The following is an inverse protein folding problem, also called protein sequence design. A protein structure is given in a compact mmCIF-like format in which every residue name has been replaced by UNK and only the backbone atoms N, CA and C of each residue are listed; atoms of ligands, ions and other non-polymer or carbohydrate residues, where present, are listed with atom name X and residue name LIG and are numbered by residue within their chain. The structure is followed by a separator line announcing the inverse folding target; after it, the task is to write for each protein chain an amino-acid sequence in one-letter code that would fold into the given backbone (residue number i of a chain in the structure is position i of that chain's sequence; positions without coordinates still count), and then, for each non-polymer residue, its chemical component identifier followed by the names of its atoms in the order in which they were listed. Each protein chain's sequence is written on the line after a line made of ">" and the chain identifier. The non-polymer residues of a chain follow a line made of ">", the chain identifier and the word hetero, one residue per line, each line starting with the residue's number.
data_IF_505265068513
#
_entry.id   IF_505265068513
#
_cell.length_a   1.000
_cell.length_b   1.000
_cell.length_c   1.000
_cell.angle_alpha   90.00
_cell.angle_beta   90.00
_cell.angle_gamma   90.00
#
_symmetry.space_group_name_H-M   'P 1'
#
loop_
_entity.id
_entity.type
_entity.pdbx_description
1 polymer ?
#
# COMPACT_ATOMS: atom_id res chain seq x y z
N UNK A 1 -26.20 6.73 37.25
CA UNK A 1 -25.63 6.30 36.05
C UNK A 1 -26.92 6.47 35.12
N UNK A 2 -26.67 7.52 34.07
CA UNK A 2 -27.68 8.10 33.04
C UNK A 2 -27.21 6.81 32.02
N UNK A 3 -28.26 6.22 31.67
CA UNK A 3 -27.86 4.79 30.39
C UNK A 3 -28.05 5.85 28.86
N UNK A 4 -27.18 5.45 27.98
CA UNK A 4 -26.47 6.49 27.58
C UNK A 4 -27.29 5.82 26.17
N UNK A 5 -28.30 6.86 25.58
CA UNK A 5 -29.02 6.08 24.73
C UNK A 5 -28.52 5.65 23.11
N UNK A 6 -30.09 5.05 22.15
CA UNK A 6 -29.06 4.46 21.26
C UNK A 6 -28.76 6.14 20.20
N UNK A 7 -30.02 6.92 20.36
CA UNK A 7 -29.97 7.82 19.70
C UNK A 7 -28.26 8.87 19.48
N UNK A 8 -27.82 8.65 21.37
CA UNK A 8 -26.65 9.35 21.97
C UNK A 8 -25.11 8.50 21.00
N UNK A 9 -25.50 6.81 21.16
CA UNK A 9 -24.50 6.56 20.29
C UNK A 9 -24.28 6.42 19.03
N UNK A 10 -25.51 6.93 18.03
CA UNK A 10 -25.51 7.31 16.76
C UNK A 10 -24.60 8.25 16.30
N UNK A 11 -25.01 9.95 17.27
CA UNK A 11 -24.53 10.70 17.25
C UNK A 11 -23.25 10.71 17.75
N UNK A 12 -22.56 10.21 18.33
CA UNK A 12 -21.38 9.96 19.05
C UNK A 12 -20.25 9.42 17.93
N UNK A 13 -20.76 8.20 17.01
CA UNK A 13 -20.70 7.71 16.00
C UNK A 13 -19.80 8.49 14.66
N UNK A 14 -21.39 9.61 14.85
CA UNK A 14 -20.89 10.34 13.63
C UNK A 14 -20.60 11.81 13.99
N UNK A 15 -20.43 12.01 15.30
CA UNK A 15 -19.01 12.91 15.37
C UNK A 15 -17.75 12.33 15.12
N UNK A 16 -17.61 10.80 15.38
CA UNK A 16 -16.32 10.25 15.26
C UNK A 16 -15.58 10.57 13.61
N UNK A 17 -16.94 10.10 12.96
CA UNK A 17 -16.85 9.84 11.25
C UNK A 17 -16.77 11.15 10.71
N UNK A 18 -17.42 12.59 11.37
CA UNK A 18 -16.92 13.97 11.13
C UNK A 18 -15.62 14.58 11.52
N UNK A 19 -15.21 14.33 12.81
CA UNK A 19 -13.61 15.15 13.16
C UNK A 19 -12.77 14.65 12.91
N UNK A 20 -11.36 14.88 12.12
CA UNK A 20 -10.19 14.47 12.16
C UNK A 20 -9.70 14.05 13.86
N UNK A 21 -8.30 13.47 13.65
CA UNK A 21 -8.01 13.31 15.04
C UNK A 21 -7.28 14.56 15.42
N UNK A 22 -6.64 15.54 14.80
CA UNK A 22 -6.21 16.86 15.14
C UNK A 22 -7.19 17.58 15.58
N UNK A 23 -8.61 17.55 15.30
CA UNK A 23 -9.76 18.53 15.68
C UNK A 23 -10.15 17.90 16.63
N UNK A 24 -10.25 16.61 16.86
CA UNK A 24 -10.78 16.40 18.27
C UNK A 24 -10.34 15.98 19.36
N UNK A 25 -8.44 16.18 18.97
CA UNK A 25 -7.58 16.39 20.08
C UNK A 25 -7.89 17.77 20.37
N UNK A 26 -7.47 18.93 19.69
CA UNK A 26 -7.61 20.20 19.75
C UNK A 26 -8.73 20.75 20.54
N UNK A 27 -9.81 20.35 20.71
CA UNK A 27 -10.92 20.63 21.02
C UNK A 27 -11.43 19.77 22.66
N UNK A 28 -10.63 18.43 22.71
CA UNK A 28 -10.37 18.03 23.87
C UNK A 28 -9.60 18.46 25.22
N UNK A 29 -8.49 19.34 24.33
CA UNK A 29 -7.21 20.03 25.29
C UNK A 29 -7.97 21.30 25.48
N UNK A 30 -8.93 22.06 24.47
CA UNK A 30 -9.19 23.25 25.13
C UNK A 30 -10.19 23.21 26.12
N UNK A 31 -11.53 21.88 26.04
CA UNK A 31 -12.06 21.75 27.17
C UNK A 31 -11.89 21.32 28.14
N UNK A 32 -10.35 20.79 28.40
CA UNK A 32 -9.76 20.21 29.54
C UNK A 32 -9.25 21.55 30.34
N UNK A 33 -8.94 22.64 29.01
CA UNK A 33 -8.41 24.00 29.93
C UNK A 33 -9.50 24.95 30.40
N UNK A 34 -10.58 24.63 30.26
CA UNK A 34 -11.87 25.07 30.70
C UNK A 34 -12.28 26.45 29.94
N UNK A 35 -12.16 25.70 28.24
CA UNK A 35 -12.69 26.52 27.39
C UNK A 35 -14.53 26.41 27.25
N UNK A 36 -15.04 27.88 26.85
CA UNK A 36 -16.39 27.15 26.12
C UNK A 36 -16.63 26.62 24.91
N UNK A 37 -17.57 26.01 24.79
CA UNK A 37 -17.88 25.20 23.58
C UNK A 37 -17.32 25.77 22.27
N UNK A 38 -17.82 27.08 21.96
CA UNK A 38 -17.32 28.17 20.69
C UNK A 38 -15.64 27.97 20.68
N UNK A 39 -15.51 28.33 22.32
CA UNK A 39 -13.98 28.66 21.96
C UNK A 39 -13.05 27.04 21.66
N UNK A 40 -13.48 26.22 22.35
CA UNK A 40 -13.45 24.73 21.80
C UNK A 40 -13.11 24.64 20.58
N UNK A 41 -14.31 24.74 19.38
CA UNK A 41 -14.43 24.33 17.93
C UNK A 41 -13.94 25.09 17.34
N UNK A 42 -12.74 26.40 17.84
CA UNK A 42 -12.31 27.26 17.03
C UNK A 42 -10.87 26.50 16.06
N UNK A 43 -11.00 25.09 16.28
CA UNK A 43 -9.68 24.29 16.25
C UNK A 43 -10.49 24.25 14.73
N UNK A 44 -11.56 23.95 14.87
CA UNK A 44 -12.47 23.12 13.41
C UNK A 44 -12.25 24.49 12.31
N UNK A 45 -12.22 24.31 11.01
CA UNK A 45 -12.31 25.22 9.95
C UNK A 45 -13.68 25.78 10.39
N UNK A 46 -13.56 26.93 9.57
CA UNK A 46 -14.95 28.09 9.71
C UNK A 46 -16.55 27.07 9.21
N UNK A 47 -16.66 26.77 7.98
CA UNK A 47 -17.41 25.97 7.19
C UNK A 47 -18.03 24.73 8.32
N UNK A 48 -17.34 23.99 8.73
CA UNK A 48 -17.54 22.64 9.32
C UNK A 48 -17.94 23.03 10.87
N UNK A 49 -17.64 23.94 11.36
CA UNK A 49 -17.77 24.72 13.05
C UNK A 49 -19.47 24.06 13.64
N UNK A 50 -20.32 24.18 12.44
CA UNK A 50 -22.14 24.43 12.75
C UNK A 50 -22.05 22.74 12.65
N UNK A 51 -21.69 22.41 12.20
CA UNK A 51 -22.11 21.00 12.01
C UNK A 51 -21.47 20.04 13.41
N UNK A 52 -20.38 20.28 13.33
CA UNK A 52 -19.65 19.71 15.03
C UNK A 52 -20.13 20.26 15.65
N UNK A 53 -21.06 21.33 16.34
CA UNK A 53 -21.39 21.48 17.47
C UNK A 53 -22.61 21.03 17.38
N UNK A 54 -23.64 20.82 16.23
CA UNK A 54 -24.45 20.27 16.53
C UNK A 54 -24.42 18.88 17.13
N UNK A 55 -23.18 18.00 16.40
CA UNK A 55 -23.09 16.49 16.86
C UNK A 55 -22.68 16.30 18.33
N UNK A 56 -21.96 17.23 18.72
CA UNK A 56 -21.50 17.09 20.56
C UNK A 56 -22.60 17.42 21.07
N UNK A 57 -23.41 18.81 20.65
CA UNK A 57 -24.78 18.78 21.44
C UNK A 57 -25.27 17.58 21.50
N UNK A 58 -25.69 16.98 20.23
CA UNK A 58 -26.81 15.64 20.28
C UNK A 58 -25.61 14.41 20.98
N UNK A 59 -24.73 14.41 20.96
CA UNK A 59 -23.93 14.04 21.28
C UNK A 59 -23.85 13.60 22.99
N UNK A 60 -24.63 15.01 23.79
CA UNK A 60 -24.21 15.62 25.33
C UNK A 60 -22.93 15.77 25.56
N UNK A 61 -21.97 16.36 24.41
CA UNK A 61 -20.89 16.57 25.00
C UNK A 61 -20.36 18.01 24.70
N UNK A 62 -19.91 18.35 25.86
CA UNK A 62 -19.45 19.85 25.99
C UNK A 62 -18.79 20.45 27.58
N UNK A 63 -18.54 21.63 27.74
CA UNK A 63 -18.19 22.20 29.07
C UNK A 63 -18.98 21.46 30.43
N UNK A 64 -20.12 21.18 30.82
CA UNK A 64 -21.01 20.96 31.48
C UNK A 64 -20.93 19.50 31.66
N UNK A 65 -20.21 19.02 30.86
CA UNK A 65 -19.88 17.03 30.78
C UNK A 65 -18.54 17.14 30.43
N UNK A 66 -17.74 18.19 30.93
CA UNK A 66 -16.37 18.10 30.11
C UNK A 66 -15.32 16.83 30.78
N UNK A 67 -15.36 16.30 31.44
CA UNK A 67 -14.57 15.03 31.71
C UNK A 67 -14.74 14.37 30.95
N UNK A 68 -16.34 13.53 30.59
CA UNK A 68 -16.76 13.18 29.91
C UNK A 68 -16.12 12.94 28.38
N UNK A 69 -16.67 14.72 27.92
CA UNK A 69 -16.35 14.99 26.61
C UNK A 69 -14.69 15.11 26.31
N UNK A 70 -13.46 15.15 27.19
CA UNK A 70 -12.38 15.12 27.22
C UNK A 70 -11.97 13.81 26.37
N UNK A 71 -12.58 12.80 27.48
CA UNK A 71 -12.65 10.84 26.96
C UNK A 71 -12.67 10.55 26.21
N UNK A 72 -14.38 11.14 25.41
CA UNK A 72 -14.59 10.68 24.35
C UNK A 72 -13.67 11.06 22.78
N UNK A 73 -13.77 12.70 22.71
CA UNK A 73 -12.80 13.37 22.06
C UNK A 73 -11.43 13.07 22.26
N UNK A 74 -10.40 12.51 22.93
CA UNK A 74 -9.52 11.77 23.23
C UNK A 74 -9.27 10.18 22.65
N UNK A 75 -10.45 9.59 22.83
CA UNK A 75 -10.28 8.23 22.39
C UNK A 75 -10.49 8.74 20.73
N UNK A 76 -11.50 9.38 20.62
CA UNK A 76 -11.57 9.78 18.68
C UNK A 76 -9.96 10.45 17.98
N UNK A 77 -9.45 10.89 18.60
CA UNK A 77 -8.09 11.76 18.36
C UNK A 77 -7.32 10.18 18.34
N UNK A 78 -7.32 9.21 19.35
CA UNK A 78 -6.44 8.30 19.40
C UNK A 78 -6.54 7.29 18.72
N UNK A 79 -8.18 6.96 17.98
CA UNK A 79 -8.52 5.71 16.74
C UNK A 79 -8.39 6.81 15.29
N UNK A 80 -8.18 8.12 15.54
CA UNK A 80 -7.64 8.82 14.13
C UNK A 80 -6.36 8.79 13.83
N UNK A 81 -5.14 8.57 15.36
CA UNK A 81 -4.08 8.81 15.14
C UNK A 81 -4.15 7.04 14.69
N UNK A 82 -3.94 6.43 14.68
CA UNK A 82 -3.93 5.10 14.35
C UNK A 82 -4.73 4.89 13.00
N UNK A 83 -5.02 5.98 12.50
CA UNK A 83 -5.64 6.13 10.95
C UNK A 83 -4.24 7.03 10.01
N UNK A 84 -3.53 5.81 9.09
CA UNK A 84 -2.67 5.88 8.43
C UNK A 84 -1.93 6.79 8.27
N UNK A 85 -0.13 6.56 8.68
CA UNK A 85 -0.14 7.81 8.00
C UNK A 85 0.45 7.68 6.57
N UNK A 86 -0.11 8.84 5.52
CA UNK A 86 0.19 8.43 3.97
C UNK A 86 0.99 9.31 3.66
N UNK A 87 2.24 9.04 3.28
CA UNK A 87 3.80 10.00 2.99
C UNK A 87 3.34 9.55 1.36
N UNK A 88 3.17 10.86 0.16
CA UNK A 88 3.26 10.48 -0.96
C UNK A 88 5.14 10.22 -0.96
N UNK A 89 5.58 9.44 -1.77
CA UNK A 89 6.93 9.26 -2.33
C UNK A 89 6.78 9.20 -3.93
N UNK A 90 8.05 10.43 -4.08
CA UNK A 90 8.18 10.55 -5.96
C UNK A 90 9.30 9.73 -6.30
N UNK A 91 9.46 9.56 -7.25
CA UNK A 91 10.57 9.56 -8.37
C UNK A 91 10.29 10.60 -9.46
N UNK A 92 11.97 11.53 -9.80
CA UNK A 92 12.04 12.06 -10.75
C UNK A 92 13.26 12.22 -11.17
N UNK A 93 13.88 12.97 -12.62
CA UNK A 93 15.15 12.62 -13.17
C UNK A 93 15.97 13.60 -12.57
N UNK A 94 17.17 13.23 -12.15
CA UNK A 94 18.26 13.17 -11.59
C UNK A 94 18.06 14.95 -11.82
N UNK A 95 18.73 15.84 -10.91
CA UNK A 95 18.43 17.58 -11.14
C UNK A 95 17.29 18.27 -10.75
N UNK A 96 16.37 17.51 -11.27
CA UNK A 96 14.61 18.15 -10.73
C UNK A 96 14.23 18.53 -9.59
N UNK A 97 13.82 19.76 -9.28
CA UNK A 97 13.53 20.12 -7.85
C UNK A 97 12.77 19.19 -7.21
N UNK A 98 12.14 18.54 -6.02
CA UNK A 98 10.88 17.75 -5.51
C UNK A 98 11.52 16.19 -6.29
N UNK A 99 12.69 16.39 -6.87
CA UNK A 99 12.80 14.40 -6.57
C UNK A 99 12.90 13.58 -5.28
N UNK A 100 12.23 12.89 -4.86
CA UNK A 100 12.04 12.76 -3.73
C UNK A 100 12.42 10.90 -3.69
N UNK A 101 13.36 10.59 -2.65
CA UNK A 101 14.12 9.11 -2.06
C UNK A 101 12.84 7.71 -2.86
N UNK A 102 12.16 7.93 -3.38
CA UNK A 102 11.41 6.47 -3.40
C UNK A 102 12.47 5.28 -3.65
N UNK A 103 13.50 5.62 -4.71
CA UNK A 103 14.36 4.66 -5.35
C UNK A 103 15.25 4.16 -3.48
N UNK A 104 15.75 5.40 -2.58
CA UNK A 104 16.28 5.10 -1.49
C UNK A 104 15.70 4.84 -0.14
N UNK A 105 14.23 5.33 -0.42
CA UNK A 105 13.08 4.52 0.60
C UNK A 105 12.91 2.84 0.42
N UNK A 106 12.74 2.92 -1.13
CA UNK A 106 12.50 1.46 -1.33
C UNK A 106 13.57 0.14 -0.79
N UNK A 107 15.08 0.63 -1.17
CA UNK A 107 16.18 -0.12 -0.73
C UNK A 107 16.01 -0.08 1.02
N UNK A 108 15.82 0.94 1.78
CA UNK A 108 15.54 1.19 2.88
C UNK A 108 14.78 0.58 3.65
N UNK A 109 13.40 0.19 3.00
CA UNK A 109 11.91 -0.37 3.74
C UNK A 109 12.37 -1.91 3.38
N UNK A 110 12.85 -2.41 1.88
CA UNK A 110 13.21 -3.78 1.33
C UNK A 110 14.04 -4.34 2.71
N UNK A 111 15.19 -3.60 3.03
CA UNK A 111 15.90 -4.18 4.05
C UNK A 111 15.23 -4.08 5.54
N UNK A 112 15.01 -3.29 5.76
CA UNK A 112 13.97 -3.12 7.28
C UNK A 112 13.07 -4.39 7.32
N UNK A 113 12.66 -5.09 6.13
CA UNK A 113 11.87 -6.04 6.40
C UNK A 113 12.38 -7.31 7.22
N UNK A 114 11.33 -8.02 8.17
CA UNK A 114 11.93 -8.65 9.44
C UNK A 114 10.97 -10.18 9.33
N UNK A 115 10.18 -10.18 8.83
CA UNK A 115 8.92 -11.38 8.76
C UNK A 115 8.24 -11.56 7.15
N UNK A 116 7.93 -10.26 6.87
CA UNK A 116 7.52 -10.56 4.99
C UNK A 116 7.80 -9.18 4.00
N UNK A 117 7.86 -10.03 2.80
CA UNK A 117 7.68 -9.01 2.15
C UNK A 117 7.16 -9.36 0.58
N UNK A 118 5.69 -8.86 0.44
CA UNK A 118 4.89 -8.83 -0.69
C UNK A 118 5.31 -8.20 -2.10
N UNK A 119 5.57 -8.60 -2.98
CA UNK A 119 5.47 -7.65 -4.23
C UNK A 119 4.87 -7.81 -5.48
N UNK A 120 4.26 -7.07 -5.88
CA UNK A 120 3.69 -7.14 -6.88
C UNK A 120 4.42 -5.74 -8.02
N UNK A 121 4.80 -6.50 -9.26
CA UNK A 121 5.34 -5.27 -10.53
C UNK A 121 5.32 -5.83 -12.13
N UNK A 122 4.72 -5.18 -12.51
CA UNK A 122 4.43 -5.20 -14.59
C UNK A 122 5.93 -5.79 -14.70
N UNK A 123 7.06 -4.91 -14.65
CA UNK A 123 8.20 -5.17 -14.77
C UNK A 123 9.34 -4.95 -13.62
N UNK A 124 10.39 -6.07 -14.15
CA UNK A 124 11.50 -6.03 -12.38
C UNK A 124 12.72 -5.98 -13.82
N UNK A 125 13.81 -5.27 -13.43
CA UNK A 125 15.03 -5.65 -14.33
C UNK A 125 16.23 -5.47 -13.47
N UNK A 126 17.24 -6.32 -13.57
CA UNK A 126 18.47 -6.42 -12.82
C UNK A 126 18.74 -5.13 -12.60
N UNK A 127 18.85 -4.20 -13.47
CA UNK A 127 19.43 -2.41 -12.76
C UNK A 127 18.80 -1.84 -11.82
N UNK A 128 17.31 -2.83 -11.10
CA UNK A 128 16.65 -1.80 -10.56
C UNK A 128 17.06 -1.52 -8.80
N UNK A 129 16.68 -0.68 -8.12
CA UNK A 129 17.46 -0.98 -6.93
C UNK A 129 16.46 -1.81 -6.02
N UNK A 130 14.89 -2.11 -6.72
CA UNK A 130 14.61 -3.19 -5.85
C UNK A 130 15.12 -4.48 -5.90
N UNK A 131 15.35 -5.06 -7.48
CA UNK A 131 16.06 -6.13 -7.35
C UNK A 131 17.64 -5.98 -6.59
N UNK A 132 18.13 -5.38 -6.27
CA UNK A 132 19.49 -5.36 -5.50
C UNK A 132 18.57 -5.25 -4.17
N UNK A 133 17.83 -4.90 -3.44
CA UNK A 133 17.48 -4.90 -2.30
C UNK A 133 16.93 -6.26 -2.05
N UNK A 134 16.38 -7.01 -3.24
CA UNK A 134 15.82 -8.09 -2.72
C UNK A 134 16.99 -9.28 -2.84
N UNK A 135 17.75 -9.02 -3.84
CA UNK A 135 18.85 -10.42 -3.60
C UNK A 135 19.41 -10.18 -2.07
N UNK A 136 19.51 -8.50 -1.70
CA UNK A 136 20.42 -8.43 -0.45
C UNK A 136 19.13 -9.17 0.47
N UNK A 137 18.28 -9.08 1.00
CA UNK A 137 16.97 -9.01 1.40
C UNK A 137 16.93 -10.57 1.39
N UNK A 138 17.02 -11.56 0.98
CA UNK A 138 17.37 -13.05 0.79
C UNK A 138 18.39 -13.80 1.08
N UNK A 139 19.76 -12.98 0.79
CA UNK A 139 21.01 -13.46 1.21
C UNK A 139 21.35 -13.28 2.59
N UNK A 140 20.92 -11.91 3.14
CA UNK A 140 21.02 -11.82 4.07
C UNK A 140 20.00 -12.05 5.52
N UNK A 141 18.70 -11.94 5.42
CA UNK A 141 17.38 -12.40 6.30
C UNK A 141 16.71 -13.71 5.80
N UNK A 142 17.60 -15.12 5.35
CA UNK A 142 16.72 -16.21 5.03
C UNK A 142 15.29 -16.59 5.33
N UNK A 143 14.91 -16.21 6.93
CA UNK A 143 14.01 -16.36 7.42
C UNK A 143 12.60 -15.34 6.83
N UNK A 144 12.97 -13.96 5.89
CA UNK A 144 11.69 -13.64 5.57
C UNK A 144 11.12 -14.24 4.78
N UNK A 145 9.86 -14.17 4.56
CA UNK A 145 8.98 -14.41 3.53
C UNK A 145 8.98 -14.01 2.46
N UNK A 146 9.70 -13.82 1.54
CA UNK A 146 8.93 -13.26 0.03
C UNK A 146 8.60 -13.82 -0.64
N UNK A 147 7.74 -13.06 -1.38
CA UNK A 147 6.65 -13.94 -2.44
C UNK A 147 6.58 -12.44 -3.08
N UNK A 148 6.84 -12.38 -4.79
CA UNK A 148 6.53 -11.99 -5.73
C UNK A 148 5.44 -12.08 -7.19
N UNK A 149 5.05 -11.54 -7.25
CA UNK A 149 4.10 -11.41 -8.53
C UNK A 149 4.44 -10.53 -9.68
N UNK A 150 4.68 -11.43 -10.69
CA UNK A 150 4.72 -10.58 -12.54
C UNK A 150 4.24 -11.01 -13.03
N UNK A 151 4.22 -10.33 -13.97
CA UNK A 151 3.43 -10.35 -15.47
C UNK A 151 4.39 -11.21 -16.49
N UNK A 152 3.68 -11.89 -16.94
CA UNK A 152 4.65 -13.04 -17.88
C UNK A 152 4.76 -12.34 -19.10
N UNK A 153 3.93 -12.15 -19.79
CA UNK A 153 3.88 -11.39 -21.07
C UNK A 153 5.17 -10.08 -20.88
N UNK A 154 5.07 -9.52 -20.04
CA UNK A 154 6.74 -8.27 -19.32
C UNK A 154 7.96 -8.96 -19.76
N UNK A 155 7.54 -10.18 -18.71
CA UNK A 155 9.24 -10.82 -17.98
C UNK A 155 9.66 -11.62 -19.19
N UNK A 156 8.76 -12.71 -19.42
CA UNK A 156 8.84 -14.00 -20.63
C UNK A 156 8.52 -13.39 -21.88
N UNK A 157 8.08 -12.54 -22.31
CA UNK A 157 7.64 -11.85 -23.44
C UNK A 157 5.98 -12.48 -23.89
N UNK A 158 5.72 -11.98 -24.94
CA UNK A 158 4.03 -12.17 -25.26
C UNK A 158 3.31 -13.69 -25.51
N UNK A 159 2.88 -14.51 -25.17
CA UNK A 159 1.98 -15.37 -25.99
C UNK A 159 1.57 -15.67 -27.20
N UNK A 160 2.39 -16.55 -27.60
CA UNK A 160 1.72 -17.23 -29.29
C UNK A 160 0.85 -18.11 -29.46
N UNK A 161 -0.73 -18.15 -29.86
CA UNK A 161 -1.30 -19.44 -29.85
C UNK A 161 -0.93 -20.11 -31.39
N UNK A 162 -0.60 -21.04 -31.25
CA UNK A 162 -0.41 -22.08 -32.43
C UNK A 162 -2.20 -22.38 -32.88
N UNK A 163 -2.83 -21.86 -33.98
CA UNK A 163 -3.79 -21.83 -34.04
C UNK A 163 -4.20 -23.14 -35.03
N UNK A 164 -3.02 -23.83 -35.52
CA UNK A 164 -3.65 -25.19 -35.64
C UNK A 164 -3.52 -26.52 -34.74
N UNK A 165 -3.30 -26.33 -33.75
CA UNK A 165 -2.37 -26.93 -32.69
C UNK A 165 -3.76 -26.81 -31.46
N UNK A 166 -4.19 -25.68 -31.10
CA UNK A 166 -4.35 -24.88 -29.95
C UNK A 166 -3.81 -24.73 -29.05
N UNK A 167 -2.35 -25.09 -29.24
CA UNK A 167 -0.99 -24.88 -28.25
C UNK A 167 -0.90 -23.46 -27.85
N UNK A 168 -0.93 -23.09 -26.67
CA UNK A 168 -0.50 -22.07 -25.85
C UNK A 168 1.33 -21.68 -26.06
N UNK A 169 1.84 -20.84 -26.82
CA UNK A 169 3.57 -21.42 -26.43
C UNK A 169 4.03 -19.77 -26.17
N UNK A 170 4.80 -19.66 -25.37
CA UNK A 170 5.47 -18.48 -25.11
C UNK A 170 6.84 -18.13 -26.44
N UNK A 171 6.43 -16.86 -26.83
CA UNK A 171 7.31 -16.53 -27.72
C UNK A 171 8.63 -16.06 -26.79
N UNK A 172 10.13 -16.62 -26.89
CA UNK A 172 11.80 -15.97 -26.72
C UNK A 172 11.59 -14.56 -27.23
N UNK A 173 11.95 -13.55 -26.68
CA UNK A 173 12.23 -12.48 -26.68
C UNK A 173 13.84 -12.58 -27.45
N UNK A 174 13.48 -11.70 -28.90
CA UNK A 174 14.72 -11.56 -29.57
C UNK A 174 15.32 -10.44 -29.09
N UNK A 175 16.46 -10.36 -28.77
CA UNK A 175 16.78 -9.24 -28.11
C UNK A 175 17.26 -8.23 -29.26
N UNK A 176 16.33 -7.32 -29.03
CA UNK A 176 16.74 -6.23 -29.57
C UNK A 176 17.34 -4.45 -28.38
N UNK A 177 18.06 -4.38 -28.01
CA UNK A 177 18.89 -3.57 -27.24
C UNK A 177 18.06 -3.01 -26.38
N UNK A 178 17.21 -3.18 -26.00
CA UNK A 178 16.14 -1.94 -25.10
C UNK A 178 16.29 -2.86 -23.83
N UNK A 179 16.36 -2.16 -22.39
CA UNK A 179 16.49 -2.83 -21.38
C UNK A 179 15.77 -3.71 -21.09
N UNK A 180 16.36 -4.96 -20.24
CA UNK A 180 15.69 -6.23 -20.56
C UNK A 180 14.82 -6.49 -19.17
N UNK A 181 13.86 -6.97 -19.06
CA UNK A 181 13.15 -7.58 -18.33
C UNK A 181 13.47 -8.63 -17.99
N UNK A 182 13.96 -9.25 -16.43
CA UNK A 182 14.09 -10.46 -16.00
C UNK A 182 13.41 -11.51 -16.27
N UNK A 183 13.39 -12.82 -16.95
CA UNK A 183 13.25 -14.16 -16.94
C UNK A 183 12.33 -14.43 -15.49
N UNK A 184 10.74 -14.22 -15.47
CA UNK A 184 10.43 -15.34 -14.13
C UNK A 184 11.10 -16.49 -13.95
N UNK A 185 11.61 -17.36 -14.59
CA UNK A 185 13.01 -18.30 -14.20
C UNK A 185 13.85 -17.55 -13.36
N UNK A 186 14.49 -17.22 -14.09
CA UNK A 186 15.74 -16.71 -13.80
C UNK A 186 15.36 -15.56 -11.93
N UNK A 187 14.22 -14.50 -12.44
CA UNK A 187 13.92 -14.66 -10.74
C UNK A 187 14.05 -15.27 -9.66
N UNK A 188 13.29 -16.68 -10.17
CA UNK A 188 13.09 -17.57 -8.83
C UNK A 188 14.37 -18.45 -8.74
N UNK A 189 15.62 -18.27 -9.99
CA UNK A 189 16.79 -18.97 -9.61
C UNK A 189 17.49 -17.94 -8.45
N UNK A 190 17.53 -17.17 -8.94
CA UNK A 190 18.50 -15.93 -8.16
C UNK A 190 17.93 -15.50 -7.01
N UNK A 191 16.69 -15.69 -6.81
CA UNK A 191 15.85 -15.29 -5.20
C UNK A 191 15.61 -16.53 -4.39
N UNK A 192 16.71 -16.95 -4.23
CA UNK A 192 16.32 -18.39 -3.32
C UNK A 192 16.09 -18.67 -2.26
N UNK A 193 15.04 -18.92 -2.24
CA UNK A 193 13.73 -18.92 -0.71
C UNK A 193 12.23 -17.75 -1.07
N UNK A 194 12.78 -17.22 -2.35
CA UNK A 194 11.98 -16.15 -2.42
C UNK A 194 10.48 -17.22 -3.17
N UNK A 195 9.09 -16.99 -2.87
CA UNK A 195 8.05 -17.93 -3.72
C UNK A 195 8.10 -16.97 -5.11
N UNK A 196 8.01 -17.30 -6.08
CA UNK A 196 7.57 -16.82 -7.63
C UNK A 196 6.28 -16.79 -8.09
N UNK A 197 5.25 -15.65 -8.31
CA UNK A 197 4.22 -15.76 -9.18
C UNK A 197 4.27 -15.31 -10.22
N UNK A 198 3.81 -15.62 -11.49
CA UNK A 198 3.69 -15.45 -12.51
C UNK A 198 1.96 -15.33 -12.63
N UNK A 199 1.78 -14.70 -13.84
CA UNK A 199 0.45 -14.79 -14.53
C UNK A 199 0.74 -16.05 -15.86
N UNK A 200 -1.03 -16.61 -15.43
CA UNK A 200 -0.99 -17.59 -16.39
C UNK A 200 -0.87 -17.91 -17.96
N UNK A 201 -0.53 -18.71 -18.30
CA UNK A 201 -1.03 -19.00 -19.69
C UNK A 201 -2.41 -18.84 -20.45
N UNK A 202 -2.54 -18.26 -20.92
CA UNK A 202 -4.30 -18.21 -21.40
C UNK A 202 -4.71 -19.22 -21.54
N UNK A 203 -5.85 -20.25 -21.23
CA UNK A 203 -6.08 -21.19 -22.06
C UNK A 203 -7.33 -21.46 -22.75
N UNK A 204 -7.52 -22.06 -23.97
CA UNK A 204 -8.94 -22.34 -24.77
C UNK A 204 -9.09 -21.06 -25.68
N UNK A 205 -8.19 -20.37 -26.05
CA UNK A 205 -8.13 -18.91 -26.98
C UNK A 205 -8.34 -18.24 -26.49
N UNK A 206 -8.58 -18.07 -25.06
CA UNK A 206 -8.87 -16.78 -24.32
C UNK A 206 -7.81 -15.77 -24.03
N UNK A 207 -8.06 -14.65 -23.69
CA UNK A 207 -7.08 -13.28 -23.81
C UNK A 207 -6.30 -13.82 -22.41
N UNK A 208 -4.74 -13.33 -22.46
CA UNK A 208 -3.92 -13.35 -21.45
C UNK A 208 -4.02 -12.45 -20.74
N UNK A 209 -4.06 -12.66 -19.22
CA UNK A 209 -4.35 -11.52 -18.34
C UNK A 209 -3.29 -10.71 -17.81
N UNK A 210 -3.10 -9.78 -18.05
CA UNK A 210 -1.83 -8.56 -17.51
C UNK A 210 -2.07 -8.63 -16.13
N UNK A 211 -1.04 -8.57 -14.94
CA UNK A 211 -0.67 -8.09 -13.83
C UNK A 211 -0.30 -6.61 -14.28
N UNK A 212 -1.34 -5.63 -14.03
CA UNK A 212 -0.02 -4.27 -13.71
C UNK A 212 -0.38 -3.98 -12.42
N UNK A 213 -0.74 -4.33 -11.37
CA UNK A 213 -0.11 -4.13 -9.57
C UNK A 213 1.15 -3.86 -9.83
N UNK A 214 1.36 -2.55 -8.93
CA UNK A 214 2.82 -2.10 -8.58
C UNK A 214 2.42 -1.91 -7.03
N UNK A 215 2.85 -2.60 -6.37
CA UNK A 215 3.15 -2.52 -4.61
C UNK A 215 4.20 -3.32 -4.29
N UNK A 216 4.42 -2.68 -2.65
CA UNK A 216 5.43 -3.45 -2.08
C UNK A 216 4.69 -3.67 -0.54
N UNK A 217 4.20 -4.49 0.00
CA UNK A 217 3.60 -4.84 1.39
C UNK A 217 4.88 -5.57 2.43
N UNK A 218 5.48 -4.76 3.37
CA UNK A 218 6.42 -5.03 4.16
C UNK A 218 5.41 -5.39 5.78
N UNK A 219 6.07 -6.77 6.09
CA UNK A 219 5.82 -6.82 7.03
C UNK A 219 4.56 -6.98 7.86
N UNK A 220 2.92 -7.34 6.80
CA UNK A 220 1.83 -7.23 7.23
C UNK A 220 1.58 -5.70 7.26
N UNK A 221 2.24 -5.06 7.25
CA UNK A 221 2.34 -3.33 7.96
C UNK A 221 2.11 -2.08 6.90
N UNK A 222 3.48 -2.12 6.28
CA UNK A 222 3.58 -0.99 5.23
C UNK A 222 3.33 -1.16 3.98
N UNK A 223 2.78 -0.94 3.73
CA UNK A 223 2.03 -0.82 2.11
C UNK A 223 2.59 0.45 1.06
N UNK A 224 3.38 0.18 0.20
CA UNK A 224 3.93 1.50 -0.93
C UNK A 224 3.13 0.87 -2.39
N UNK A 225 2.36 1.58 -2.82
CA UNK A 225 1.52 1.46 -4.06
C UNK A 225 1.91 2.71 -5.02
N UNK A 226 1.96 2.52 -6.26
CA UNK A 226 2.66 3.47 -7.09
C UNK A 226 2.23 3.19 -8.67
N UNK A 227 2.26 4.70 -9.46
CA UNK A 227 2.44 4.39 -10.50
C UNK A 227 3.57 3.42 -11.04
N UNK A 228 4.90 3.46 -10.76
CA UNK A 228 6.19 3.03 -10.78
C UNK A 228 6.42 1.82 -11.36
N UNK A 229 6.76 1.22 -12.18
CA UNK A 229 7.31 -0.12 -12.66
C UNK A 229 8.88 -0.03 -11.78
N UNK A 230 9.04 -0.76 -10.99
CA UNK A 230 10.21 -1.20 -10.38
C UNK A 230 11.41 -1.13 -11.43
N UNK A 231 11.85 -0.45 -12.21
CA UNK A 231 12.77 -0.44 -13.59
C UNK A 231 13.45 0.71 -13.60
N UNK A 232 14.67 0.76 -13.79
CA UNK A 232 15.43 1.92 -14.11
C UNK A 232 15.13 3.16 -14.85
N UNK A 233 14.04 3.26 -15.67
CA UNK A 233 13.87 3.66 -16.25
C UNK A 233 12.65 4.62 -15.69
N UNK A 234 12.09 3.83 -14.73
CA UNK A 234 10.96 4.62 -13.96
C UNK A 234 11.63 4.99 -12.26
N UNK A 235 12.91 4.41 -12.02
CA UNK A 235 13.76 4.73 -10.96
C UNK A 235 14.45 6.34 -11.17
N UNK A 236 15.09 6.38 -12.45
CA UNK A 236 15.98 7.79 -12.96
C UNK A 236 15.57 8.42 -14.02
N UNK A 237 14.54 8.41 -14.81
CA UNK A 237 14.38 9.34 -15.89
C UNK A 237 12.66 9.58 -15.78
N UNK A 238 11.46 9.11 -14.96
CA UNK A 238 10.17 9.32 -15.09
C UNK A 238 10.16 10.28 -13.74
N UNK A 239 8.81 10.89 -13.92
CA UNK A 239 8.26 11.38 -12.79
C UNK A 239 7.08 10.18 -12.32
N UNK A 240 7.51 9.82 -11.39
CA UNK A 240 6.46 9.10 -10.81
C UNK A 240 5.56 9.09 -9.54
N UNK A 241 4.61 8.82 -9.02
CA UNK A 241 4.03 8.79 -7.64
C UNK A 241 3.42 7.76 -7.07
N UNK A 242 3.86 7.68 -6.08
CA UNK A 242 3.45 6.73 -4.83
C UNK A 242 3.02 6.65 -3.55
N UNK A 243 2.17 5.91 -3.05
CA UNK A 243 2.01 6.37 -1.92
C UNK A 243 2.53 5.45 -0.65
N UNK A 244 3.57 5.70 0.29
CA UNK A 244 3.35 4.65 1.71
C UNK A 244 2.06 4.72 2.57
N UNK A 245 1.53 4.01 2.87
CA UNK A 245 0.64 3.61 3.84
C UNK A 245 1.37 3.18 5.43
N UNK A 246 1.21 3.68 6.40
CA UNK A 246 1.38 2.31 8.08
C UNK A 246 0.32 2.17 7.87
N UNK A 247 -0.44 0.95 7.29
CA UNK A 247 -1.73 0.53 7.54
C UNK A 247 -1.66 -1.22 7.50
N UNK A 248 -2.03 -1.47 8.41
CA UNK A 248 -1.71 -3.34 8.55
C UNK A 248 -3.18 -3.85 8.17
N UNK A 249 -4.50 -3.33 8.21
CA UNK A 249 -5.63 -3.74 7.98
C UNK A 249 -5.52 -3.95 6.23
N UNK A 250 -4.96 -2.55 5.49
CA UNK A 250 -4.94 -2.36 4.15
C UNK A 250 -3.90 -3.17 3.15
N UNK A 251 -2.57 -3.41 4.22
CA UNK A 251 -1.53 -4.41 4.08
C UNK A 251 -2.00 -5.92 3.81
N UNK A 252 -2.50 -6.43 5.03
CA UNK A 252 -3.13 -7.51 5.07
C UNK A 252 -4.17 -7.89 4.12
N UNK A 253 -5.33 -6.69 3.69
CA UNK A 253 -6.07 -6.79 2.26
C UNK A 253 -6.09 -6.96 1.40
N UNK A 254 -4.75 -6.52 0.80
CA UNK A 254 -4.28 -5.86 -0.58
C UNK A 254 -3.34 -7.86 -0.55
N UNK A 255 -2.35 -8.16 0.09
CA UNK A 255 -2.13 -9.25 0.65
C UNK A 255 -2.85 -10.89 0.44
N UNK A 256 -4.02 -10.40 0.87
CA UNK A 256 -5.14 -11.15 1.23
C UNK A 256 -6.08 -11.62 -0.36
N UNK A 257 -6.06 -10.49 -0.76
CA UNK A 257 -6.17 -10.26 -2.39
C UNK A 257 -5.54 -10.64 -3.10
N UNK A 258 -4.28 -10.52 -2.90
CA UNK A 258 -3.43 -11.17 -4.21
C UNK A 258 -3.35 -12.69 -3.92
N UNK A 259 -3.38 -13.19 -2.68
CA UNK A 259 -3.29 -14.66 -2.67
C UNK A 259 -4.03 -15.46 -3.17
N UNK A 260 -5.59 -14.69 -2.93
CA UNK A 260 -6.76 -15.19 -3.48
C UNK A 260 -6.86 -15.32 -5.07
N UNK A 261 -6.00 -14.31 -5.70
CA UNK A 261 -6.03 -14.50 -7.28
C UNK A 261 -5.11 -15.79 -7.19
N UNK A 262 -4.29 -16.28 -7.11
CA UNK A 262 -3.09 -16.92 -7.37
C UNK A 262 -4.22 -18.65 -8.10
N UNK A 263 -5.07 -18.66 -7.40
CA UNK A 263 -5.93 -19.96 -8.10
C UNK A 263 -6.31 -19.86 -9.09
N UNK A 264 -6.77 -18.66 -9.79
CA UNK A 264 -7.29 -18.26 -11.03
C UNK A 264 -6.25 -17.65 -12.46
N UNK A 265 -5.31 -16.82 -11.65
CA UNK A 265 -4.95 -15.87 -12.26
C UNK A 265 -2.91 -16.13 -12.45
N UNK A 266 -2.51 -16.88 -11.28
CA UNK A 266 -1.04 -16.51 -10.96
C UNK A 266 -0.75 -18.32 -11.59
N UNK A 267 0.39 -18.59 -11.60
CA UNK A 267 0.76 -19.91 -11.14
C UNK A 267 2.26 -19.93 -10.36
N UNK A 268 2.78 -21.11 -9.69
CA UNK A 268 4.11 -20.26 -9.04
C UNK A 268 5.39 -21.19 -10.05
N UNK A 269 6.47 -20.19 -10.41
CA UNK A 269 7.35 -20.60 -11.08
C UNK A 269 8.28 -21.40 -10.08
N UNK A 270 8.39 -22.82 -10.48
CA UNK A 270 9.61 -23.95 -9.69
C UNK A 270 11.23 -23.40 -10.56
N UNK A 271 12.02 -23.39 -9.58
CA UNK A 271 13.33 -23.37 -10.21
C UNK A 271 13.58 -24.65 -10.32
N UNK A 272 13.50 -24.89 -11.48
CA UNK A 272 14.25 -26.56 -12.02
C UNK A 272 15.56 -26.53 -11.22
N UNK A 273 15.84 -27.63 -10.91
CA UNK A 273 16.65 -28.09 -10.38
C UNK A 273 18.02 -28.50 -11.07
#
# INVERSE_FOLDING_TARGET
>A
MSRVSAEDTESLRALGAFLTGSEAGGIAARLAAGATLSQALGVVPAPRRRRARELMNAGGLGPQTREHSVAVLSAVAGAAAKLRDVTPVWTAPAGTVGGGPLTGDVFALVGGANSSLVCATFNLQPTSVLWSALLTLCREKPGVSVRLYLDTQAADGPFSVDVEKGNVRRRSKRHSGRSISMDTNEVARQLRGAVVMRTRAPEGGKRAVTSHAKFLSIDHRFLVVGSANFSYSAEERNVELGLRLDDAALAGSVEKQMHDLEANVYEQVHSGR
#
